data_IF_580154636385
#
_entry.id   IF_580154636385
#
_cell.length_a   1.000
_cell.length_b   1.000
_cell.length_c   1.000
_cell.angle_alpha   90.00
_cell.angle_beta   90.00
_cell.angle_gamma   90.00
#
_symmetry.space_group_name_H-M   'P 1'
#
loop_
_entity.id
_entity.type
_entity.pdbx_description
1 polymer ?
#
# COMPACT_ATOMS: atom_id res chain seq x y z
N UNK A 1 -5.92 20.03 -13.11
CA UNK A 1 -4.70 19.18 -12.65
C UNK A 1 -5.03 17.71 -13.21
N UNK A 2 -4.20 16.99 -13.91
CA UNK A 2 -4.21 15.71 -14.05
C UNK A 2 -3.90 14.88 -12.11
N UNK A 3 -4.52 13.54 -12.23
CA UNK A 3 -3.76 13.30 -11.44
C UNK A 3 -2.73 12.34 -11.84
N UNK A 4 -1.63 11.83 -10.26
CA UNK A 4 -0.57 11.58 -10.63
C UNK A 4 -0.62 10.03 -10.46
N UNK A 5 -1.61 9.53 -9.64
CA UNK A 5 -1.77 8.27 -9.67
C UNK A 5 -3.47 7.92 -9.87
N UNK A 6 -3.12 6.09 -10.37
CA UNK A 6 -1.99 5.26 -10.06
C UNK A 6 -1.76 5.40 -10.96
N UNK A 7 -0.01 4.86 -11.06
CA UNK A 7 1.41 4.56 -11.89
C UNK A 7 1.10 3.04 -12.57
N UNK A 8 1.66 3.10 -13.96
CA UNK A 8 2.01 1.45 -14.30
C UNK A 8 3.04 0.85 -13.07
N UNK A 9 2.28 -0.53 -12.65
CA UNK A 9 3.34 -1.53 -11.92
C UNK A 9 4.10 -2.08 -12.42
N UNK A 10 5.80 -1.75 -12.08
CA UNK A 10 6.93 -2.58 -12.04
C UNK A 10 6.80 -3.66 -12.16
N UNK A 11 7.00 -4.78 -12.83
CA UNK A 11 7.64 -5.98 -12.52
C UNK A 11 7.89 -6.46 -11.06
N UNK A 12 9.21 -5.25 -10.97
CA UNK A 12 9.58 -5.37 -9.19
C UNK A 12 9.81 -4.08 -8.90
N UNK A 13 9.41 -3.41 -7.36
CA UNK A 13 9.61 -2.32 -7.22
C UNK A 13 9.88 -2.31 -5.65
N UNK A 14 11.40 -1.78 -5.85
CA UNK A 14 11.91 -2.00 -4.79
C UNK A 14 11.67 -1.02 -3.70
N UNK A 15 10.77 0.19 -4.17
CA UNK A 15 10.48 1.51 -3.26
C UNK A 15 8.94 0.31 -2.23
N UNK A 16 8.67 -0.01 -2.62
CA UNK A 16 7.19 -1.07 -2.47
C UNK A 16 7.32 -2.22 -1.27
N UNK A 17 7.62 -1.87 -0.09
CA UNK A 17 8.48 -3.14 1.09
C UNK A 17 7.36 -2.73 2.19
N UNK A 18 7.52 -3.70 2.79
CA UNK A 18 6.84 -3.80 4.38
C UNK A 18 7.32 -2.89 5.31
N UNK A 19 8.27 -2.37 4.88
CA UNK A 19 8.41 -0.84 5.93
C UNK A 19 7.76 0.23 5.28
N UNK A 20 7.39 0.66 4.36
CA UNK A 20 6.49 1.65 3.91
C UNK A 20 5.04 1.59 4.42
N UNK A 21 4.95 0.36 4.84
CA UNK A 21 3.08 0.26 5.17
C UNK A 21 3.42 0.94 6.63
N UNK A 22 4.58 0.36 7.72
CA UNK A 22 5.11 0.60 8.61
C UNK A 22 5.11 2.04 9.03
N UNK A 23 6.21 3.11 7.89
CA UNK A 23 6.08 4.41 7.84
C UNK A 23 4.94 5.27 7.95
N UNK A 24 3.97 4.62 7.08
CA UNK A 24 2.67 5.29 6.91
C UNK A 24 2.03 5.05 8.09
N UNK A 25 1.99 3.77 8.72
CA UNK A 25 1.13 3.66 9.71
C UNK A 25 1.94 4.78 11.12
N UNK A 26 3.10 4.92 11.28
CA UNK A 26 3.63 5.67 12.30
C UNK A 26 3.21 7.42 12.10
N UNK A 27 2.83 7.44 10.74
CA UNK A 27 1.82 8.95 10.31
C UNK A 27 0.56 8.92 11.13
N UNK A 28 0.17 8.07 10.68
CA UNK A 28 -1.30 8.03 11.10
C UNK A 28 -1.14 7.99 12.39
N UNK A 29 -0.64 7.49 13.34
CA UNK A 29 -0.62 7.30 14.42
C UNK A 29 0.27 8.47 15.15
N UNK A 30 0.53 9.35 14.54
CA UNK A 30 1.15 10.57 14.82
C UNK A 30 0.89 11.89 14.71
N UNK A 31 -0.78 11.60 14.21
CA UNK A 31 -2.14 12.29 13.87
C UNK A 31 -3.34 12.09 14.56
N UNK A 32 -2.84 11.18 15.81
CA UNK A 32 -3.80 10.36 16.43
C UNK A 32 -4.91 9.70 16.13
N UNK A 33 -4.64 8.69 15.09
CA UNK A 33 -5.36 7.92 14.43
C UNK A 33 -4.41 6.44 16.06
N UNK A 34 -5.81 5.05 15.89
CA UNK A 34 -4.52 4.15 16.66
C UNK A 34 -3.71 3.38 15.51
N UNK A 35 -2.36 3.13 16.52
CA UNK A 35 -1.14 3.06 15.99
C UNK A 35 -1.19 0.98 15.51
N UNK A 36 -0.86 1.16 14.10
CA UNK A 36 -1.08 -0.10 13.65
C UNK A 36 0.43 -0.76 13.78
N UNK A 37 1.37 0.19 14.24
CA UNK A 37 2.82 -0.32 14.83
C UNK A 37 3.60 -0.71 15.91
N UNK A 38 2.28 -0.92 16.89
CA UNK A 38 2.00 -1.34 18.14
C UNK A 38 1.92 -2.77 18.33
N UNK A 39 2.02 -3.46 19.04
CA UNK A 39 1.68 -4.95 19.19
C UNK A 39 0.49 -4.86 20.18
N UNK A 40 -0.44 -5.39 18.99
CA UNK A 40 -2.15 -5.73 19.87
C UNK A 40 -2.84 -6.85 18.96
N UNK A 41 -3.46 -7.26 19.87
CA UNK A 41 -4.28 -8.32 19.39
C UNK A 41 -5.25 -7.89 17.44
N UNK A 42 -4.43 -8.42 16.45
CA UNK A 42 -5.11 -7.73 14.73
C UNK A 42 -4.02 -6.70 14.74
N UNK A 43 -3.03 -6.77 14.87
CA UNK A 43 -1.65 -5.33 14.44
C UNK A 43 -1.43 -5.52 12.64
N UNK A 44 -1.44 -7.17 12.75
CA UNK A 44 -0.98 -7.73 11.40
C UNK A 44 -1.75 -7.56 10.39
N UNK A 45 -2.88 -7.98 10.85
CA UNK A 45 -4.09 -8.01 9.92
C UNK A 45 -3.82 -6.47 9.11
N UNK A 46 -4.60 -5.31 10.31
CA UNK A 46 -4.21 -3.84 10.06
C UNK A 46 -3.62 -3.07 9.35
N UNK A 47 -2.14 -3.75 9.37
CA UNK A 47 -0.73 -3.27 8.64
C UNK A 47 -0.83 -4.04 7.18
N UNK A 48 -1.35 -5.05 6.91
CA UNK A 48 -1.60 -5.65 5.95
C UNK A 48 -2.62 -5.14 4.93
N UNK A 49 -4.48 -5.09 5.72
CA UNK A 49 -4.75 -4.10 4.99
C UNK A 49 -4.52 -2.99 4.51
N UNK A 50 -3.68 -2.14 5.32
CA UNK A 50 -2.68 -0.69 4.77
C UNK A 50 -1.89 -0.69 3.52
N UNK A 51 -1.47 -1.86 3.54
CA UNK A 51 0.05 -2.56 2.74
C UNK A 51 -1.09 -2.64 1.26
N UNK A 52 -2.28 -3.30 1.30
CA UNK A 52 -3.17 -3.94 0.08
C UNK A 52 -3.68 -2.51 -0.24
N UNK A 53 -4.14 -1.15 0.38
CA UNK A 53 -5.28 -0.18 0.20
C UNK A 53 -3.84 0.73 -0.56
N UNK A 54 -2.32 1.07 -0.31
CA UNK A 54 -1.63 1.40 -0.80
C UNK A 54 -1.00 1.63 -1.73
N UNK A 55 -1.46 -0.51 -1.92
CA UNK A 55 -0.73 -1.07 -3.17
C UNK A 55 -1.96 -0.64 -4.17
N UNK A 56 -3.40 -0.40 -3.65
CA UNK A 56 -4.44 -0.02 -4.64
C UNK A 56 -4.13 1.64 -5.19
N UNK A 57 -3.77 2.66 -4.31
CA UNK A 57 -3.43 3.60 -4.16
C UNK A 57 -2.96 4.07 -5.05
N UNK A 58 -1.40 3.96 -5.34
CA UNK A 58 -0.24 3.62 -5.83
C UNK A 58 0.11 3.12 -7.20
N UNK A 59 -0.43 1.79 -7.41
CA UNK A 59 -0.36 1.33 -8.78
C UNK A 59 -1.62 0.78 -9.36
N UNK A 60 -1.68 0.90 -11.39
CA UNK A 60 -3.04 0.48 -11.86
C UNK A 60 -2.88 -1.16 -11.57
N UNK A 61 -4.73 -1.36 -11.88
CA UNK A 61 -4.55 -2.51 -12.14
C UNK A 61 -3.63 -3.32 -13.19
N UNK A 62 -3.39 -4.13 -12.84
CA UNK A 62 -2.89 -5.01 -14.23
C UNK A 62 -3.36 -5.19 -15.22
N UNK A 63 -3.80 -4.38 -16.12
CA UNK A 63 -4.75 -4.83 -17.43
C UNK A 63 -3.93 -6.11 -17.75
N UNK A 64 -4.88 -7.44 -17.27
CA UNK A 64 -4.37 -8.49 -18.08
C UNK A 64 -5.02 -8.11 -19.48
N UNK A 65 -4.34 -7.68 -20.13
CA UNK A 65 -4.34 -7.69 -21.67
C UNK A 65 -4.19 -9.22 -22.39
N UNK A 66 -4.82 -10.01 -21.99
CA UNK A 66 -4.95 -11.19 -22.32
C UNK A 66 -5.04 -11.13 -24.16
N UNK A 67 -3.92 -11.43 -25.06
CA UNK A 67 -3.79 -11.48 -26.12
C UNK A 67 -4.36 -12.74 -26.47
N UNK A 68 -5.78 -13.07 -26.63
CA UNK A 68 -6.17 -14.49 -27.54
C UNK A 68 -5.24 -14.60 -28.09
N UNK A 69 -5.03 -15.91 -28.67
CA UNK A 69 -3.99 -16.73 -29.61
C UNK A 69 -5.00 -16.81 -30.33
#
# INVERSE_FOLDING_TARGET
>A
MSRRFPIPRPADDPRFTFGLALDVARVLAEHGYPSMAESYDGCGADLLALQDALFGLIYAPTDTTEVPS
#
